data_IF_697196177837
#
_entry.id   IF_697196177837
#
_cell.length_a   1.000
_cell.length_b   1.000
_cell.length_c   1.000
_cell.angle_alpha   90.00
_cell.angle_beta   90.00
_cell.angle_gamma   90.00
#
_symmetry.space_group_name_H-M   'P 1'
#
loop_
_entity.id
_entity.type
_entity.pdbx_description
1 polymer ?
#
# COMPACT_ATOMS: atom_id res chain seq x y z
N UNK A 1 13.91 -13.08 -3.94
CA UNK A 1 12.45 -13.21 -3.20
C UNK A 1 11.95 -14.25 -3.65
N UNK A 2 11.58 -15.29 -3.10
CA UNK A 2 10.34 -15.64 -3.33
C UNK A 2 9.17 -15.18 -3.71
N UNK A 3 7.85 -16.06 -4.69
CA UNK A 3 6.40 -15.28 -4.81
C UNK A 3 5.78 -15.55 -3.11
N UNK A 4 6.02 -16.25 -2.21
CA UNK A 4 5.35 -16.47 -0.89
C UNK A 4 6.42 -15.14 -0.08
N UNK A 5 7.16 -14.46 -0.56
CA UNK A 5 7.79 -13.65 0.22
C UNK A 5 7.38 -12.15 0.08
N UNK A 6 6.90 -11.80 -1.17
CA UNK A 6 6.33 -11.02 -1.94
C UNK A 6 5.06 -10.96 -1.35
N UNK A 7 3.71 -12.23 -1.73
CA UNK A 7 2.63 -12.22 -1.19
C UNK A 7 2.72 -11.42 0.69
N UNK A 8 3.35 -12.14 1.38
CA UNK A 8 4.22 -11.46 2.86
C UNK A 8 4.22 -10.19 3.14
N UNK A 9 4.52 -9.51 2.11
CA UNK A 9 4.57 -7.99 2.10
C UNK A 9 3.48 -7.19 1.65
N UNK A 10 3.23 -7.66 0.33
CA UNK A 10 1.82 -7.17 0.21
C UNK A 10 0.74 -7.20 1.16
N UNK A 11 0.47 -8.20 2.24
CA UNK A 11 -0.31 -9.18 3.31
C UNK A 11 -0.17 -7.72 4.48
N UNK A 12 1.48 -7.61 4.59
CA UNK A 12 2.14 -6.38 5.58
C UNK A 12 1.69 -4.76 5.30
N UNK A 13 1.71 -4.25 4.39
CA UNK A 13 1.61 -3.02 3.55
C UNK A 13 0.14 -2.95 3.86
N UNK A 14 -0.54 -3.65 3.18
CA UNK A 14 -2.35 -4.20 3.42
C UNK A 14 -2.78 -3.72 5.17
N UNK A 15 -2.27 -4.46 6.01
CA UNK A 15 -2.50 -4.09 7.39
C UNK A 15 -1.88 -3.16 7.92
N UNK A 16 -1.06 -2.24 7.24
CA UNK A 16 0.17 -0.78 7.53
C UNK A 16 -1.15 0.23 6.97
N UNK A 17 -1.01 0.18 5.75
CA UNK A 17 -2.54 1.27 4.85
C UNK A 17 -3.82 1.01 5.91
N UNK A 18 -4.32 -0.56 6.58
CA UNK A 18 -5.52 0.05 7.02
C UNK A 18 -5.21 0.62 8.44
N UNK A 19 -4.77 0.51 9.18
CA UNK A 19 -3.97 1.29 10.44
C UNK A 19 -3.85 2.88 9.92
N UNK A 20 -3.53 3.29 8.82
CA UNK A 20 -3.04 4.53 8.58
C UNK A 20 -4.64 5.16 8.02
N UNK A 21 -4.94 4.71 7.47
CA UNK A 21 -7.02 4.71 6.87
C UNK A 21 -7.21 5.25 8.62
N UNK A 22 -7.39 4.34 9.02
CA UNK A 22 -7.86 4.79 10.64
C UNK A 22 -7.17 5.82 11.52
N UNK A 23 -6.41 5.94 11.53
CA UNK A 23 -5.66 7.37 11.67
C UNK A 23 -6.09 8.13 11.10
N UNK A 24 -6.20 8.03 9.45
CA UNK A 24 -6.53 9.18 8.80
C UNK A 24 -7.78 9.81 9.38
N UNK A 25 -9.29 9.09 9.33
CA UNK A 25 -10.35 9.21 9.78
C UNK A 25 -10.34 10.29 11.35
N UNK A 26 -9.51 9.88 12.22
CA UNK A 26 -9.26 10.89 13.01
C UNK A 26 -8.66 11.87 13.32
N UNK A 27 -7.84 12.49 12.34
CA UNK A 27 -7.02 13.38 12.39
C UNK A 27 -8.12 14.88 12.10
N UNK A 28 -7.78 15.89 12.58
CA UNK A 28 -9.12 17.01 12.29
C UNK A 28 -8.83 17.08 10.85
N UNK A 29 -7.04 17.27 10.19
CA UNK A 29 -7.08 18.10 9.18
C UNK A 29 -8.10 17.33 7.53
N UNK A 30 -8.76 15.87 8.10
CA UNK A 30 -9.44 15.17 7.12
C UNK A 30 -10.86 15.76 7.19
N UNK A 31 -11.51 16.92 8.30
CA UNK A 31 -12.37 17.42 7.87
C UNK A 31 -12.29 18.51 6.76
N UNK A 32 -11.58 19.08 6.91
CA UNK A 32 -11.23 20.13 5.65
C UNK A 32 -10.88 19.63 4.39
N UNK A 33 -11.58 20.51 2.67
CA UNK A 33 -11.85 19.93 1.87
C UNK A 33 -10.61 19.40 1.01
N UNK A 34 -9.51 20.18 1.55
CA UNK A 34 -7.70 20.22 0.92
C UNK A 34 -7.14 19.13 1.71
N UNK A 35 -7.32 18.79 2.93
CA UNK A 35 -7.04 17.86 4.11
C UNK A 35 -6.14 16.90 3.57
N UNK A 36 -6.30 16.52 2.66
CA UNK A 36 -5.72 14.77 2.11
C UNK A 36 -4.31 15.52 0.99
N UNK A 37 -4.27 17.00 0.49
CA UNK A 37 -3.64 16.98 -0.20
C UNK A 37 -1.80 17.73 0.33
N UNK A 38 -2.21 17.98 1.61
CA UNK A 38 -1.04 18.50 2.11
C UNK A 38 -0.93 17.01 3.81
N UNK A 39 -1.78 16.22 4.17
CA UNK A 39 -1.34 15.33 4.86
C UNK A 39 -0.28 14.11 4.95
N UNK A 40 0.93 14.33 5.44
CA UNK A 40 1.64 13.22 5.60
C UNK A 40 1.11 11.78 5.71
N UNK A 41 0.00 11.55 6.38
CA UNK A 41 -0.74 10.46 6.43
C UNK A 41 -1.20 9.51 5.27
N UNK A 42 -2.17 10.25 4.50
CA UNK A 42 -2.16 9.88 3.09
C UNK A 42 -1.48 9.78 1.77
N UNK A 43 -0.19 11.08 1.95
CA UNK A 43 1.16 10.46 1.51
C UNK A 43 1.38 9.25 1.60
N UNK A 44 1.85 8.63 2.92
CA UNK A 44 2.39 7.07 3.13
C UNK A 44 1.01 6.36 2.72
N UNK A 45 0.05 6.75 2.49
CA UNK A 45 -1.21 5.73 1.91
C UNK A 45 -1.24 5.18 0.48
N UNK A 46 -0.60 6.35 -0.32
CA UNK A 46 -0.50 6.48 -1.65
C UNK A 46 1.06 5.58 -1.58
N UNK A 47 1.78 5.83 -0.81
CA UNK A 47 3.08 5.11 -1.27
C UNK A 47 2.57 3.44 -1.05
N UNK A 48 2.20 3.21 -0.20
CA UNK A 48 1.80 1.85 0.30
C UNK A 48 1.21 1.18 -0.46
N UNK A 49 -0.17 2.03 -1.51
CA UNK A 49 -0.45 1.48 -2.71
C UNK A 49 0.46 1.52 -3.99
N UNK A 50 1.14 2.04 -3.96
CA UNK A 50 2.34 2.16 -5.28
C UNK A 50 3.43 1.50 -4.79
N UNK A 51 3.57 1.29 -3.56
CA UNK A 51 4.18 -0.48 -3.18
C UNK A 51 3.37 -2.13 -3.55
N UNK A 52 2.38 -1.68 -2.78
CA UNK A 52 1.64 -3.05 -3.39
C UNK A 52 1.46 -3.31 -4.38
N UNK A 53 0.74 -2.14 -5.33
CA UNK A 53 1.07 -2.82 -7.31
C UNK A 53 1.98 -3.02 -7.90
N UNK A 54 3.15 -2.73 -7.25
CA UNK A 54 4.67 -2.94 -7.77
C UNK A 54 5.49 -4.25 -7.74
N UNK A 55 5.01 -4.84 -6.04
CA UNK A 55 4.66 -5.97 -5.53
C UNK A 55 4.10 -7.06 -6.12
N UNK A 56 2.48 -6.53 -6.66
CA UNK A 56 1.95 -7.85 -7.43
C UNK A 56 2.26 -8.00 -8.88
N UNK A 57 2.74 -6.60 -9.69
CA UNK A 57 2.86 -6.71 -10.71
C UNK A 57 4.74 -7.90 -10.40
N UNK A 58 5.10 -7.61 -9.83
CA UNK A 58 6.26 -8.83 -9.60
C UNK A 58 5.77 -10.22 -9.31
N UNK A 59 5.09 -10.50 -8.57
CA UNK A 59 4.40 -11.41 -8.27
C UNK A 59 3.93 -12.30 -9.68
N UNK A 60 3.14 -11.73 -10.60
CA UNK A 60 2.82 -11.48 -11.88
C UNK A 60 3.64 -12.17 -12.81
N UNK A 61 4.86 -11.70 -12.75
CA UNK A 61 6.00 -11.90 -13.55
C UNK A 61 6.88 -12.74 -13.49
N UNK A 62 6.91 -13.20 -12.01
CA UNK A 62 7.63 -14.13 -11.53
C UNK A 62 6.77 -15.77 -11.83
N UNK A 63 5.58 -15.66 -12.23
CA UNK A 63 4.19 -16.67 -11.93
C UNK A 63 4.24 -16.70 -13.46
N UNK A 64 4.54 -15.70 -14.36
CA UNK A 64 4.75 -16.00 -16.14
C UNK A 64 6.08 -16.76 -16.86
N UNK A 65 7.24 -16.07 -15.40
CA UNK A 65 8.27 -17.06 -15.98
C UNK A 65 8.85 -18.45 -15.93
N UNK A 66 7.85 -18.54 -14.95
CA UNK A 66 7.22 -20.24 -14.39
C UNK A 66 7.08 -20.87 -15.38
N UNK A 67 6.50 -20.66 -16.81
CA UNK A 67 5.42 -21.05 -17.34
C UNK A 67 6.26 -20.76 -18.65
N UNK A 68 7.60 -21.07 -19.05
CA UNK A 68 8.34 -20.97 -20.40
C UNK A 68 9.54 -22.15 -20.14
#
# INVERSE_FOLDING_TARGET
MSIADYEKKVEKLMDERDKLEEKCDTLPQCQEDDGCETCETYAKIEKIDQDIEELEEKIEELMGEEEE
#
